data_IF_100195933383
#
_entry.id   IF_100195933383
#
_cell.length_a   1.000
_cell.length_b   1.000
_cell.length_c   1.000
_cell.angle_alpha   90.00
_cell.angle_beta   90.00
_cell.angle_gamma   90.00
#
_symmetry.space_group_name_H-M   'P 1'
#
loop_
_entity.id
_entity.type
_entity.pdbx_description
1 polymer ?
#
# COMPACT_ATOMS: atom_id res chain seq x y z
N UNK A 1 -47.82 -35.88 11.81
CA UNK A 1 -47.47 -35.61 12.71
C UNK A 1 -46.66 -33.89 12.28
N UNK A 2 -46.68 -32.93 12.98
CA UNK A 2 -45.95 -31.46 12.28
C UNK A 2 -44.56 -31.41 12.46
N UNK A 3 -44.07 -31.27 11.88
CA UNK A 3 -43.52 -29.86 11.81
C UNK A 3 -42.67 -29.27 10.36
N UNK A 4 -42.76 -28.20 10.18
CA UNK A 4 -42.69 -26.92 9.19
C UNK A 4 -41.26 -26.77 9.74
N UNK A 5 -40.00 -26.92 8.92
CA UNK A 5 -38.46 -26.60 8.85
C UNK A 5 -38.69 -25.42 8.13
N UNK A 6 -38.48 -23.86 8.95
CA UNK A 6 -38.15 -22.71 8.35
C UNK A 6 -36.61 -22.91 7.99
N UNK A 7 -35.89 -22.62 6.82
CA UNK A 7 -34.74 -22.33 6.37
C UNK A 7 -34.28 -20.67 6.44
N UNK A 8 -33.65 -20.27 7.62
CA UNK A 8 -33.59 -18.86 8.01
C UNK A 8 -32.32 -18.83 7.08
N UNK A 9 -32.59 -17.65 6.05
CA UNK A 9 -31.67 -16.51 5.88
C UNK A 9 -31.15 -15.81 6.81
N UNK A 10 -29.62 -16.34 7.14
CA UNK A 10 -29.33 -15.34 7.76
C UNK A 10 -27.95 -15.07 7.00
N UNK A 11 -28.46 -13.21 7.10
CA UNK A 11 -27.80 -12.33 6.25
C UNK A 11 -26.61 -12.14 6.99
N UNK A 12 -25.48 -12.94 6.92
CA UNK A 12 -23.92 -12.06 7.12
C UNK A 12 -23.74 -10.83 6.54
N UNK A 13 -23.86 -9.61 7.45
CA UNK A 13 -23.13 -8.06 7.29
C UNK A 13 -21.67 -8.21 7.55
N UNK A 14 -21.17 -8.50 6.46
CA UNK A 14 -19.83 -7.99 7.06
C UNK A 14 -19.59 -6.71 7.12
N UNK A 15 -19.59 -6.27 8.55
CA UNK A 15 -18.83 -4.94 8.91
C UNK A 15 -17.64 -4.30 8.35
N UNK A 16 -17.37 -3.41 7.41
CA UNK A 16 -16.34 -2.61 7.42
C UNK A 16 -15.64 -2.22 7.97
N UNK A 17 -14.51 -2.58 8.66
CA UNK A 17 -13.91 -2.03 9.34
C UNK A 17 -12.74 -1.26 8.67
N UNK A 18 -12.90 -0.09 8.81
CA UNK A 18 -11.55 0.74 7.85
C UNK A 18 -10.95 0.82 8.94
N UNK A 19 -9.18 0.27 8.98
CA UNK A 19 -8.51 0.94 9.45
C UNK A 19 -7.05 0.43 9.01
N UNK A 20 -6.45 0.64 7.91
CA UNK A 20 -5.05 -0.38 7.44
C UNK A 20 -3.93 0.98 7.28
N UNK A 21 -3.39 1.83 8.30
CA UNK A 21 -2.06 2.32 8.04
C UNK A 21 -1.17 1.61 9.02
N UNK A 22 -0.48 1.01 8.35
CA UNK A 22 1.30 0.18 9.66
C UNK A 22 1.96 1.26 9.80
N UNK A 23 2.08 1.76 11.11
CA UNK A 23 3.30 2.49 11.35
C UNK A 23 3.72 1.14 12.59
N UNK A 24 4.95 1.33 11.56
CA UNK A 24 6.37 0.57 12.84
C UNK A 24 6.75 1.35 13.49
N UNK A 25 6.86 1.45 14.81
CA UNK A 25 7.97 2.21 15.45
C UNK A 25 7.93 0.74 16.98
N UNK A 26 9.17 0.81 17.44
CA UNK A 26 9.73 -0.24 18.20
C UNK A 26 9.19 -0.05 19.23
N UNK A 27 8.63 -1.34 20.36
CA UNK A 27 8.33 -1.19 21.38
C UNK A 27 7.99 -0.45 22.82
N UNK A 28 6.82 -0.65 23.15
CA UNK A 28 5.94 0.19 24.60
C UNK A 28 5.08 1.38 23.99
N UNK A 29 3.55 1.77 22.76
CA UNK A 29 3.49 2.49 23.48
C UNK A 29 1.78 2.26 23.51
N UNK A 30 0.60 2.53 24.49
CA UNK A 30 -0.61 1.90 24.69
C UNK A 30 -1.53 2.51 23.55
N UNK A 31 -2.98 2.46 23.32
CA UNK A 31 -3.99 2.89 22.01
C UNK A 31 -4.33 3.96 22.82
N UNK A 32 -4.11 5.42 23.06
CA UNK A 32 -4.52 6.73 23.30
C UNK A 32 -4.01 7.60 22.87
N UNK A 33 -3.45 7.81 21.78
CA UNK A 33 -2.65 9.15 20.32
C UNK A 33 -3.05 8.87 18.98
N UNK A 34 -4.38 8.55 18.33
CA UNK A 34 -4.39 8.86 17.09
C UNK A 34 -4.71 10.32 17.09
N UNK A 35 -3.61 11.34 17.08
CA UNK A 35 -4.31 12.83 17.06
C UNK A 35 -2.72 13.21 16.08
N UNK A 36 -2.45 13.21 14.82
CA UNK A 36 -1.62 14.03 14.31
C UNK A 36 -0.18 13.07 14.31
N UNK A 37 0.01 12.42 13.22
CA UNK A 37 1.72 12.72 12.81
C UNK A 37 1.64 12.44 11.68
N UNK A 38 1.04 13.30 10.68
CA UNK A 38 2.22 13.33 9.46
C UNK A 38 3.80 13.37 9.77
N UNK A 39 3.87 12.55 10.03
CA UNK A 39 5.34 12.27 9.74
C UNK A 39 5.66 12.50 8.35
N UNK A 40 6.45 13.85 7.84
CA UNK A 40 6.72 14.01 6.70
C UNK A 40 7.92 13.07 6.56
N UNK A 41 7.59 11.91 5.72
CA UNK A 41 8.05 10.82 5.42
C UNK A 41 9.26 11.41 4.36
N UNK A 42 10.60 11.57 4.27
CA UNK A 42 11.09 11.87 3.75
C UNK A 42 12.07 10.29 2.81
N UNK A 43 11.03 10.02 1.99
CA UNK A 43 11.00 8.37 1.35
C UNK A 43 11.44 9.59 -0.25
N UNK A 44 12.55 8.59 -0.67
CA UNK A 44 13.60 9.02 -1.84
C UNK A 44 12.37 9.00 -3.09
N UNK A 45 11.64 8.24 -2.84
CA UNK A 45 10.56 8.08 -3.91
C UNK A 45 9.89 9.12 -3.91
N UNK A 46 9.32 9.93 -2.74
CA UNK A 46 8.76 11.20 -3.16
C UNK A 46 9.37 12.43 -3.83
N UNK A 47 10.78 12.09 -4.02
CA UNK A 47 11.58 13.00 -4.63
C UNK A 47 11.64 13.01 -6.14
N UNK A 48 11.49 11.46 -6.79
CA UNK A 48 11.61 11.25 -7.79
C UNK A 48 10.45 11.70 -8.82
N UNK A 49 10.22 11.86 -9.12
CA UNK A 49 9.10 12.11 -10.49
C UNK A 49 8.55 10.79 -11.54
N UNK A 50 7.89 10.27 -11.71
CA UNK A 50 7.60 9.05 -11.91
C UNK A 50 7.99 7.57 -11.27
N UNK A 51 8.55 7.81 -10.15
CA UNK A 51 8.51 6.59 -9.55
C UNK A 51 7.66 6.03 -8.29
N UNK A 52 7.26 5.29 -8.47
CA UNK A 52 6.32 4.65 -7.82
C UNK A 52 6.26 3.60 -6.97
N UNK A 53 6.79 3.46 -5.17
CA UNK A 53 6.68 2.24 -4.21
C UNK A 53 5.56 1.99 -4.10
N UNK A 54 5.13 0.73 -5.05
CA UNK A 54 4.20 0.05 -5.16
C UNK A 54 4.09 -0.73 -3.83
N UNK A 55 5.14 -1.92 -3.77
CA UNK A 55 5.62 -2.90 -3.35
C UNK A 55 6.64 -2.70 -2.12
N UNK A 56 6.43 -3.71 -1.34
CA UNK A 56 7.35 -3.78 -0.09
C UNK A 56 7.62 -4.95 0.19
N UNK A 57 8.25 -5.75 0.29
CA UNK A 57 8.66 -7.21 1.02
C UNK A 57 8.99 -6.51 2.60
N UNK A 58 8.22 -7.08 3.21
CA UNK A 58 7.86 -7.00 5.08
C UNK A 58 8.09 -8.69 5.78
N UNK A 59 8.75 -8.77 6.38
CA UNK A 59 8.82 -9.70 7.47
C UNK A 59 7.99 -9.94 8.38
N UNK A 60 6.76 -10.66 8.68
CA UNK A 60 6.44 -10.66 9.92
C UNK A 60 6.42 -11.96 10.81
N UNK A 61 6.36 -12.03 12.07
CA UNK A 61 7.47 -12.75 12.85
C UNK A 61 5.90 -13.05 13.65
N UNK A 62 5.46 -14.55 13.14
CA UNK A 62 4.68 -15.19 14.14
C UNK A 62 4.74 -16.47 14.85
N UNK A 63 4.14 -17.27 15.55
CA UNK A 63 4.67 -18.12 16.36
C UNK A 63 4.83 -19.52 15.94
N UNK A 64 4.96 -19.14 14.48
CA UNK A 64 5.28 -20.73 13.23
C UNK A 64 6.36 -20.39 13.05
N UNK A 65 7.28 -19.23 13.14
CA UNK A 65 8.70 -18.27 12.39
C UNK A 65 8.24 -17.35 11.34
N UNK A 66 9.09 -17.07 10.87
CA UNK A 66 9.46 -15.85 10.05
C UNK A 66 8.89 -15.76 8.58
N UNK A 67 7.63 -15.02 7.87
CA UNK A 67 7.12 -15.10 6.72
C UNK A 67 6.92 -13.79 6.22
N UNK A 68 7.59 -14.51 4.67
CA UNK A 68 8.04 -12.75 3.89
C UNK A 68 6.34 -12.49 3.35
N UNK A 69 6.20 -11.26 3.64
CA UNK A 69 4.20 -10.56 3.28
C UNK A 69 5.03 -9.59 2.15
N UNK A 70 3.91 -9.66 1.23
CA UNK A 70 4.16 -8.03 0.30
C UNK A 70 3.04 -7.18 0.85
N UNK A 71 3.36 -5.65 1.21
CA UNK A 71 2.50 -5.17 0.93
C UNK A 71 2.07 -3.92 0.26
N UNK A 72 1.09 -3.59 -0.22
CA UNK A 72 0.70 -2.47 -1.56
C UNK A 72 0.88 -1.34 -0.94
N UNK A 73 1.34 -0.18 -0.55
CA UNK A 73 1.29 1.15 -0.62
C UNK A 73 0.28 1.70 -1.05
N UNK A 74 -0.91 1.54 -0.98
CA UNK A 74 -1.83 2.57 -0.68
C UNK A 74 -1.85 4.26 -1.13
N UNK A 75 -0.60 4.83 -0.82
CA UNK A 75 -0.56 5.95 -0.77
C UNK A 75 0.32 5.80 -2.26
N UNK A 76 1.00 5.22 -2.91
CA UNK A 76 1.71 5.66 -4.15
C UNK A 76 0.42 4.38 -5.55
N UNK A 77 0.00 4.12 -4.88
CA UNK A 77 -1.29 3.33 -5.65
C UNK A 77 -2.37 4.17 -6.21
N UNK A 78 -3.12 5.01 -5.22
CA UNK A 78 -3.57 6.55 -5.34
C UNK A 78 -2.83 7.36 -6.33
N UNK A 79 -1.30 7.71 -5.54
CA UNK A 79 -0.72 8.45 -6.71
C UNK A 79 -0.40 7.89 -8.01
N UNK A 80 0.01 6.95 -8.00
CA UNK A 80 0.01 6.49 -9.67
C UNK A 80 -2.02 6.33 -10.60
N UNK A 81 -2.69 5.92 -9.65
CA UNK A 81 -4.00 6.02 -10.66
C UNK A 81 -3.88 7.30 -10.81
N UNK A 82 -4.17 8.62 -9.73
CA UNK A 82 -4.29 10.24 -10.26
C UNK A 82 -4.10 10.75 -11.21
N UNK A 83 -2.45 10.40 -10.95
CA UNK A 83 -1.12 10.95 -12.37
C UNK A 83 -1.70 10.43 -13.52
N UNK A 84 -2.69 9.07 -13.55
CA UNK A 84 -2.68 8.58 -15.44
C UNK A 84 -3.98 9.34 -15.67
N UNK A 85 -4.95 9.13 -14.37
CA UNK A 85 -6.00 9.79 -14.89
C UNK A 85 -6.51 10.41 -13.37
N UNK A 86 -7.36 11.46 -13.76
CA UNK A 86 -7.61 12.50 -12.68
C UNK A 86 -8.78 11.88 -12.20
N UNK A 87 -8.69 11.82 -10.38
CA UNK A 87 -9.54 11.55 -9.24
C UNK A 87 -10.06 9.88 -10.10
N UNK A 88 -9.11 9.16 -10.27
CA UNK A 88 -9.43 7.82 -10.54
C UNK A 88 -9.18 6.60 -9.55
N UNK A 89 -8.86 6.72 -8.35
CA UNK A 89 -8.52 6.41 -6.91
C UNK A 89 -9.36 7.23 -6.14
N UNK A 90 -10.26 6.75 -5.63
CA UNK A 90 -10.93 7.16 -3.97
C UNK A 90 -11.13 6.33 -2.87
N UNK A 91 -10.44 5.09 -3.14
CA UNK A 91 -10.26 4.14 -2.40
C UNK A 91 -10.10 2.65 -2.94
N UNK A 92 -9.60 2.14 -2.37
CA UNK A 92 -9.09 0.22 -3.00
C UNK A 92 -10.05 -0.12 -3.68
N UNK A 93 -11.37 -0.05 -2.99
CA UNK A 93 -12.87 -0.49 -3.73
C UNK A 93 -13.38 0.37 -4.88
N UNK A 94 -12.97 1.21 -4.66
CA UNK A 94 -13.08 2.49 -5.86
C UNK A 94 -12.44 2.95 -6.44
N UNK A 95 -12.06 2.19 -7.40
CA UNK A 95 -10.84 2.72 -8.53
C UNK A 95 -11.44 2.60 -9.71
N UNK A 96 -11.07 3.71 -10.39
CA UNK A 96 -11.98 3.73 -12.10
C UNK A 96 -10.93 2.72 -13.34
N UNK A 97 -11.22 1.62 -13.09
CA UNK A 97 -10.28 0.74 -14.10
C UNK A 97 -10.84 0.62 -15.31
N UNK A 98 -12.45 1.51 -15.27
CA UNK A 98 -12.48 1.38 -17.03
C UNK A 98 -11.80 2.80 -17.56
N UNK A 99 -11.66 3.96 -16.83
CA UNK A 99 -10.63 4.74 -17.64
C UNK A 99 -9.37 4.24 -17.55
N UNK A 100 -8.79 4.26 -16.76
CA UNK A 100 -7.10 3.55 -16.52
C UNK A 100 -6.85 2.56 -17.84
N UNK A 101 -7.78 1.25 -17.73
CA UNK A 101 -7.45 0.69 -19.43
C UNK A 101 -7.56 1.17 -20.42
N UNK A 102 -8.18 2.11 -20.81
CA UNK A 102 -7.95 3.19 -21.74
C UNK A 102 -6.61 3.67 -22.38
N UNK A 103 -5.94 4.01 -21.29
CA UNK A 103 -4.62 4.36 -21.28
C UNK A 103 -3.44 3.01 -21.41
N UNK A 104 -3.02 3.42 -22.19
CA UNK A 104 -1.43 2.14 -22.89
C UNK A 104 -0.20 2.67 -22.00
N UNK A 105 0.40 2.28 -21.03
CA UNK A 105 1.53 2.67 -20.24
C UNK A 105 2.45 1.14 -20.25
N UNK A 106 3.63 1.22 -20.02
CA UNK A 106 4.90 0.49 -20.21
C UNK A 106 5.37 1.17 -18.70
N UNK A 107 5.20 0.01 -17.44
CA UNK A 107 5.31 0.29 -16.70
C UNK A 107 7.19 -0.51 -17.00
N UNK A 108 7.90 0.41 -16.62
CA UNK A 108 9.39 -0.40 -16.01
C UNK A 108 9.82 -0.13 -14.46
N UNK A 109 10.04 -1.29 -13.72
CA UNK A 109 10.31 -1.75 -12.29
C UNK A 109 11.24 -2.27 -12.52
N UNK A 110 11.52 -1.84 -11.23
CA UNK A 110 13.03 -2.92 -10.31
C UNK A 110 12.63 -3.53 -9.03
N UNK A 111 13.04 -4.72 -8.16
CA UNK A 111 12.98 -5.27 -7.34
C UNK A 111 14.20 -5.68 -6.43
N UNK A 112 13.82 -5.89 -5.48
CA UNK A 112 15.06 -6.46 -4.80
C UNK A 112 15.60 -5.55 -3.59
N UNK A 113 16.70 -5.71 -3.08
CA UNK A 113 17.19 -4.56 -1.76
C UNK A 113 17.14 -3.65 -2.20
N UNK A 114 16.82 -2.85 -1.53
CA UNK A 114 16.55 -1.61 -1.16
C UNK A 114 17.83 -0.81 -1.54
N UNK A 115 19.31 -0.74 -0.90
CA UNK A 115 20.41 -0.22 -1.09
C UNK A 115 21.05 -0.60 -2.43
N UNK A 116 20.47 -1.67 -2.92
CA UNK A 116 21.34 -2.42 -4.47
C UNK A 116 20.09 -1.30 -5.82
N UNK A 117 19.02 -0.89 -5.10
CA UNK A 117 18.11 0.00 -6.07
C UNK A 117 18.99 1.22 -5.48
N UNK A 118 18.97 1.96 -4.38
CA UNK A 118 19.09 3.24 -4.24
C UNK A 118 20.47 3.51 -5.13
N UNK A 119 21.68 2.22 -4.93
CA UNK A 119 22.70 2.39 -5.67
C UNK A 119 22.73 2.39 -7.28
N UNK A 120 21.45 1.85 -7.71
CA UNK A 120 21.45 2.09 -9.58
C UNK A 120 21.43 2.80 -9.37
N UNK A 121 19.84 3.96 -8.78
CA UNK A 121 19.34 4.96 -9.05
C UNK A 121 20.61 6.55 -9.42
N UNK A 122 21.19 6.00 -7.94
CA UNK A 122 22.71 6.68 -8.08
C UNK A 122 23.67 6.72 -9.07
N UNK A 123 23.82 6.00 -9.81
CA UNK A 123 24.81 5.02 -10.53
C UNK A 123 23.91 5.85 -11.60
N UNK A 124 22.59 5.86 -12.27
CA UNK A 124 22.00 6.30 -12.93
C UNK A 124 22.08 8.01 -13.07
N UNK A 125 22.51 8.94 -12.22
CA UNK A 125 22.27 10.50 -11.77
C UNK A 125 21.10 10.54 -12.00
N UNK A 126 20.18 9.43 -10.89
CA UNK A 126 18.58 9.93 -11.08
C UNK A 126 18.58 10.26 -9.30
N UNK A 127 19.53 9.94 -8.48
CA UNK A 127 19.31 10.84 -7.13
C UNK A 127 20.88 11.33 -6.89
N UNK A 128 20.70 12.53 -5.82
CA UNK A 128 22.47 12.93 -5.64
C UNK A 128 22.66 11.74 -4.55
N UNK A 129 23.87 11.72 -4.38
CA UNK A 129 24.89 11.49 -3.14
C UNK A 129 24.65 11.96 -2.26
N UNK A 130 23.81 11.98 -0.86
CA UNK A 130 23.96 12.41 0.27
C UNK A 130 25.33 12.62 0.77
N UNK A 131 25.59 14.04 0.97
CA UNK A 131 26.81 14.84 1.68
C UNK A 131 27.25 14.12 2.83
#
# INVERSE_FOLDING_TARGET
>A
MRDSGQISNDSNEVQENTNDSFIHVNSLTTPSQQAKYKEESNDLADEISGLYRLLDLCNDEGSNGIVDKIIISKEYLEKLCNDMVPSSFKSISEINYTELNSISFRLIGCYGNRNLIAKLLLNGNIIDQKL
#
